data_IF_261640664711
#
_entry.id   IF_261640664711
#
_cell.length_a   1.000
_cell.length_b   1.000
_cell.length_c   1.000
_cell.angle_alpha   90.00
_cell.angle_beta   90.00
_cell.angle_gamma   90.00
#
_symmetry.space_group_name_H-M   'P 1'
#
loop_
_entity.id
_entity.type
_entity.pdbx_description
1 polymer ?
2 water ?
#
# COMPACT_ATOMS: atom_id res chain seq x y z
N UNK A 14 -3.56 23.43 -22.55
CA UNK A 14 -3.54 21.94 -22.76
C UNK A 14 -2.42 21.56 -23.69
N UNK A 15 -1.69 20.55 -23.25
CA UNK A 15 -0.54 20.08 -24.01
C UNK A 15 -0.55 18.55 -24.06
N UNK A 16 0.00 18.05 -25.17
CA UNK A 16 0.05 16.61 -25.44
C UNK A 16 1.48 16.19 -25.69
N UNK A 17 1.86 15.06 -25.12
CA UNK A 17 3.20 14.50 -25.35
C UNK A 17 3.16 12.99 -25.39
N UNK A 18 4.29 12.39 -25.74
CA UNK A 18 4.34 10.92 -25.80
C UNK A 18 5.26 10.46 -24.73
N UNK A 19 4.92 9.43 -24.01
CA UNK A 19 5.86 9.03 -22.91
C UNK A 19 7.20 8.61 -23.52
N UNK A 20 8.27 9.02 -22.86
CA UNK A 20 9.58 9.38 -23.48
C UNK A 20 9.94 10.87 -23.18
N UNK A 24 10.60 12.00 -19.19
CA UNK A 24 10.03 11.10 -18.15
C UNK A 24 9.36 11.85 -17.00
N UNK A 25 9.85 13.06 -16.75
CA UNK A 25 9.34 14.03 -15.78
C UNK A 25 7.86 14.34 -16.02
N UNK A 26 7.57 14.55 -17.28
CA UNK A 26 6.21 14.93 -17.72
C UNK A 26 5.25 13.80 -17.43
N UNK A 27 5.67 12.57 -17.64
CA UNK A 27 4.77 11.44 -17.38
C UNK A 27 4.50 11.30 -15.89
N UNK A 28 5.53 11.41 -15.07
CA UNK A 28 5.34 11.31 -13.65
C UNK A 28 4.38 12.39 -13.10
N UNK A 29 4.54 13.62 -13.55
CA UNK A 29 3.65 14.74 -13.23
C UNK A 29 2.19 14.38 -13.63
N UNK A 30 2.02 13.80 -14.81
CA UNK A 30 0.68 13.54 -15.26
C UNK A 30 0.01 12.45 -14.44
N UNK A 31 0.71 11.33 -14.23
CA UNK A 31 0.20 10.23 -13.43
C UNK A 31 -0.07 10.70 -12.01
N UNK A 32 0.72 11.69 -11.50
CA UNK A 32 0.42 12.28 -10.19
C UNK A 32 -0.80 13.11 -10.05
N UNK A 33 -1.48 13.38 -11.18
CA UNK A 33 -2.73 14.11 -11.18
C UNK A 33 -3.89 13.23 -10.69
N UNK A 34 -3.66 11.93 -10.64
CA UNK A 34 -4.62 11.01 -10.04
C UNK A 34 -4.38 10.95 -8.53
N UNK A 35 -5.30 11.53 -7.73
CA UNK A 35 -5.27 11.50 -6.28
C UNK A 35 -5.40 10.11 -5.69
N UNK A 36 -4.70 9.83 -4.58
CA UNK A 36 -4.81 8.55 -3.94
C UNK A 36 -4.73 8.66 -2.44
N UNK A 37 -5.19 7.62 -1.76
CA UNK A 37 -4.78 7.39 -0.37
C UNK A 37 -3.38 6.87 -0.34
N UNK A 38 -2.96 6.44 0.86
CA UNK A 38 -1.59 5.90 1.04
C UNK A 38 -1.72 4.61 1.83
N UNK A 39 -1.11 3.53 1.33
CA UNK A 39 -1.14 2.26 2.02
C UNK A 39 0.21 1.74 2.33
N UNK A 40 0.33 1.09 3.45
CA UNK A 40 1.53 0.29 3.71
C UNK A 40 1.11 -1.17 3.66
N UNK A 41 1.77 -1.97 2.82
CA UNK A 41 1.48 -3.39 2.73
C UNK A 41 2.60 -4.17 3.42
N UNK A 42 2.19 -5.06 4.31
CA UNK A 42 3.15 -5.80 5.14
C UNK A 42 3.10 -7.28 4.91
N UNK A 43 4.21 -7.92 5.26
CA UNK A 43 4.32 -9.37 5.10
C UNK A 43 5.44 -9.91 5.98
N UNK A 44 5.40 -11.19 6.28
CA UNK A 44 6.51 -11.79 7.05
C UNK A 44 7.61 -12.18 6.08
N UNK A 45 8.75 -11.56 6.24
CA UNK A 45 9.91 -11.81 5.41
C UNK A 45 10.75 -12.92 5.98
N UNK A 46 11.77 -13.35 5.18
CA UNK A 46 12.58 -14.49 5.59
C UNK A 46 13.36 -14.22 6.86
N UNK A 47 13.63 -12.96 7.17
CA UNK A 47 14.34 -12.74 8.42
C UNK A 47 13.77 -11.69 9.33
N UNK A 48 12.48 -11.40 9.15
CA UNK A 48 11.78 -10.40 9.96
C UNK A 48 10.62 -9.79 9.19
N UNK A 49 9.89 -8.90 9.84
CA UNK A 49 8.78 -8.22 9.20
C UNK A 49 9.22 -7.26 8.09
N UNK A 50 8.35 -7.13 7.05
CA UNK A 50 8.62 -6.24 5.98
C UNK A 50 7.41 -5.40 5.70
N UNK A 51 7.65 -4.21 5.22
CA UNK A 51 6.57 -3.37 4.74
C UNK A 51 6.97 -2.55 3.55
N UNK A 52 5.98 -2.01 2.83
CA UNK A 52 6.26 -1.18 1.64
C UNK A 52 5.09 -0.20 1.53
N UNK A 53 5.44 1.06 1.42
CA UNK A 53 4.47 2.12 1.17
C UNK A 53 4.20 2.21 -0.33
N UNK A 54 2.91 2.14 -0.65
CA UNK A 54 2.51 2.30 -2.08
C UNK A 54 1.22 3.11 -2.14
N UNK A 55 0.98 3.66 -3.33
CA UNK A 55 -0.36 4.27 -3.57
C UNK A 55 -1.10 3.63 -4.70
N UNK A 56 -0.59 2.55 -5.20
CA UNK A 56 -1.18 1.80 -6.30
C UNK A 56 -2.25 0.80 -5.92
N UNK A 57 -2.76 0.86 -4.71
CA UNK A 57 -3.87 0.06 -4.28
C UNK A 57 -5.15 0.36 -5.08
N UNK A 58 -5.93 -0.69 -5.37
CA UNK A 58 -7.34 -0.46 -5.80
C UNK A 58 -8.22 -1.52 -5.15
N UNK A 59 -9.44 -1.12 -4.86
CA UNK A 59 -10.49 -2.05 -4.54
C UNK A 59 -10.98 -2.63 -5.86
N UNK A 60 -11.01 -3.95 -5.98
CA UNK A 60 -11.31 -4.64 -7.24
C UNK A 60 -12.69 -5.30 -7.28
N UNK A 61 -13.00 -6.19 -6.34
CA UNK A 61 -14.25 -6.97 -6.36
C UNK A 61 -14.89 -7.00 -4.97
N UNK A 62 -16.21 -6.97 -4.89
CA UNK A 62 -16.93 -7.20 -3.65
C UNK A 62 -17.23 -8.65 -3.42
N UNK A 63 -17.72 -9.38 -4.43
CA UNK A 63 -17.95 -10.78 -4.23
C UNK A 63 -17.26 -11.55 -5.34
N UNK A 64 -16.21 -12.27 -5.04
CA UNK A 64 -15.54 -12.31 -3.74
C UNK A 64 -14.82 -11.02 -3.48
N UNK A 65 -14.39 -10.80 -2.21
CA UNK A 65 -13.75 -9.54 -1.87
C UNK A 65 -12.31 -9.59 -2.28
N UNK A 66 -11.96 -8.83 -3.30
CA UNK A 66 -10.57 -8.78 -3.80
C UNK A 66 -10.08 -7.40 -3.91
N UNK A 67 -8.77 -7.22 -3.69
CA UNK A 67 -8.08 -5.94 -3.82
C UNK A 67 -6.77 -6.18 -4.58
N UNK A 68 -6.16 -5.10 -5.07
CA UNK A 68 -4.86 -5.23 -5.75
C UNK A 68 -3.95 -4.12 -5.30
N UNK A 69 -2.64 -4.37 -5.50
CA UNK A 69 -1.63 -3.36 -5.34
C UNK A 69 -0.43 -3.74 -6.19
N UNK A 70 0.53 -2.79 -6.34
CA UNK A 70 1.60 -3.03 -7.29
C UNK A 70 2.98 -2.84 -6.64
N UNK A 71 3.70 -3.94 -6.27
CA UNK A 71 5.07 -3.75 -5.72
C UNK A 71 6.01 -3.46 -6.87
N UNK A 72 6.99 -2.58 -6.58
CA UNK A 72 8.07 -2.27 -7.53
C UNK A 72 9.01 -3.49 -7.69
N UNK A 73 9.33 -3.81 -8.92
CA UNK A 73 10.27 -4.92 -9.18
C UNK A 73 11.65 -4.43 -8.94
N UNK A 74 11.90 -3.14 -8.75
CA UNK A 74 13.25 -2.61 -8.44
C UNK A 74 13.55 -2.59 -6.97
N UNK A 75 12.65 -3.12 -6.16
CA UNK A 75 12.84 -3.17 -4.69
C UNK A 75 13.43 -4.51 -4.31
N UNK A 76 14.38 -4.52 -3.36
CA UNK A 76 14.85 -5.75 -2.80
C UNK A 76 13.79 -6.55 -2.05
N UNK A 77 12.69 -5.90 -1.66
CA UNK A 77 11.58 -6.57 -0.98
C UNK A 77 10.59 -7.24 -1.96
N UNK A 78 10.74 -7.03 -3.26
CA UNK A 78 9.73 -7.49 -4.22
C UNK A 78 9.54 -9.00 -4.10
N UNK A 79 10.62 -9.75 -4.12
CA UNK A 79 10.52 -11.21 -4.06
C UNK A 79 9.72 -11.74 -2.87
N UNK A 80 9.94 -11.17 -1.70
CA UNK A 80 9.20 -11.56 -0.49
C UNK A 80 7.71 -11.28 -0.64
N UNK A 81 7.33 -10.17 -1.25
CA UNK A 81 5.94 -9.92 -1.42
C UNK A 81 5.34 -10.84 -2.49
N UNK A 82 6.08 -11.13 -3.56
CA UNK A 82 5.59 -11.99 -4.65
C UNK A 82 5.47 -13.44 -4.18
N UNK A 83 6.32 -13.88 -3.31
CA UNK A 83 6.26 -15.25 -2.82
C UNK A 83 5.30 -15.44 -1.65
N UNK A 84 4.77 -14.34 -1.07
CA UNK A 84 4.05 -14.46 0.19
C UNK A 84 2.69 -15.15 -0.07
N UNK A 85 2.27 -15.90 0.94
CA UNK A 85 0.89 -16.43 0.98
C UNK A 85 -0.10 -15.43 1.58
N UNK A 86 0.37 -14.51 2.42
CA UNK A 86 -0.46 -13.60 3.15
C UNK A 86 0.22 -12.24 3.26
N UNK A 87 -0.54 -11.18 3.13
CA UNK A 87 -0.07 -9.85 3.26
C UNK A 87 -1.21 -8.96 3.65
N UNK A 88 -0.91 -7.85 4.29
CA UNK A 88 -1.94 -6.96 4.84
C UNK A 88 -1.81 -5.54 4.37
N UNK A 89 -2.92 -4.94 3.88
CA UNK A 89 -2.91 -3.57 3.37
C UNK A 89 -3.45 -2.65 4.44
N UNK A 90 -2.63 -1.67 4.80
CA UNK A 90 -2.98 -0.66 5.79
C UNK A 90 -3.27 0.65 5.12
N UNK A 91 -4.51 1.14 5.27
CA UNK A 91 -4.89 2.49 4.74
C UNK A 91 -4.65 3.53 5.81
N UNK A 92 -3.79 4.53 5.55
CA UNK A 92 -3.37 5.46 6.59
C UNK A 92 -4.33 6.64 6.76
N UNK A 93 -4.47 7.09 7.99
CA UNK A 93 -5.15 8.31 8.29
C UNK A 93 -4.23 9.50 8.14
N UNK A 94 -4.81 10.69 8.14
CA UNK A 94 -4.10 11.90 7.82
C UNK A 94 -3.09 12.24 8.89
N UNK A 95 -3.20 11.66 10.07
CA UNK A 95 -2.27 11.88 11.14
C UNK A 95 -1.09 10.88 11.08
N UNK A 96 -0.98 10.08 10.04
CA UNK A 96 0.00 8.96 10.00
C UNK A 96 1.08 9.10 8.94
N UNK A 97 1.43 10.33 8.59
CA UNK A 97 2.58 10.59 7.71
C UNK A 97 3.81 9.87 8.16
N UNK A 98 4.06 9.81 9.46
CA UNK A 98 5.30 9.14 9.92
C UNK A 98 5.32 7.67 9.55
N UNK A 99 4.19 6.98 9.68
CA UNK A 99 4.10 5.59 9.27
C UNK A 99 4.33 5.41 7.78
N UNK A 100 3.75 6.29 6.96
CA UNK A 100 4.00 6.30 5.56
C UNK A 100 5.51 6.36 5.28
N UNK A 101 6.20 7.29 5.89
CA UNK A 101 7.60 7.55 5.57
C UNK A 101 8.47 6.39 6.04
N UNK A 102 8.09 5.75 7.13
CA UNK A 102 8.85 4.54 7.59
C UNK A 102 9.02 3.51 6.55
N UNK A 103 7.96 3.34 5.72
CA UNK A 103 7.98 2.23 4.73
C UNK A 103 8.23 2.64 3.30
N UNK A 104 8.62 3.88 3.13
CA UNK A 104 9.24 4.36 1.90
C UNK A 104 10.67 3.87 1.83
N UNK A 105 11.25 4.00 0.66
CA UNK A 105 12.57 3.51 0.44
C UNK A 105 13.50 4.32 1.36
N UNK A 106 14.33 3.63 2.09
CA UNK A 106 15.25 4.33 3.00
C UNK A 106 14.67 4.75 4.35
N UNK A 107 13.42 4.45 4.62
CA UNK A 107 12.80 4.73 5.93
C UNK A 107 13.16 3.72 6.98
N UNK A 108 12.76 3.94 8.22
CA UNK A 108 13.14 3.10 9.37
C UNK A 108 12.49 1.72 9.38
N UNK A 109 11.45 1.55 8.55
CA UNK A 109 10.75 0.28 8.47
C UNK A 109 10.11 0.01 9.84
N UNK A 110 10.26 -1.20 10.37
CA UNK A 110 9.68 -1.55 11.67
C UNK A 110 10.59 -1.27 12.85
N UNK A 111 11.77 -0.67 12.62
CA UNK A 111 12.71 -0.40 13.72
C UNK A 111 12.09 0.50 14.79
N UNK A 112 12.01 0.01 16.03
CA UNK A 112 11.38 0.75 17.11
C UNK A 112 9.88 0.55 17.31
N UNK A 113 9.24 -0.18 16.39
CA UNK A 113 7.74 -0.48 16.35
C UNK A 113 7.43 -1.80 17.05
N UNK A 114 6.27 -1.86 17.69
CA UNK A 114 5.85 -3.10 18.37
C UNK A 114 5.61 -4.19 17.36
N UNK A 115 6.18 -5.38 17.62
CA UNK A 115 5.76 -6.61 16.84
C UNK A 115 4.37 -7.08 17.23
N UNK A 116 3.42 -6.96 16.31
CA UNK A 116 2.09 -7.50 16.54
C UNK A 116 1.71 -8.25 15.31
N UNK A 117 1.22 -9.46 15.49
CA UNK A 117 0.93 -10.34 14.36
C UNK A 117 -0.56 -10.67 14.27
N UNK A 118 -0.98 -10.86 13.04
CA UNK A 118 -2.35 -11.44 12.79
C UNK A 118 -2.31 -12.94 13.07
N UNK A 119 -3.47 -13.60 13.05
CA UNK A 119 -3.51 -15.03 13.30
C UNK A 119 -2.71 -15.81 12.26
N UNK A 120 -2.55 -15.21 11.08
CA UNK A 120 -1.82 -15.82 9.98
C UNK A 120 -0.33 -15.46 9.97
N UNK A 121 0.10 -14.68 10.97
CA UNK A 121 1.52 -14.32 11.15
C UNK A 121 1.97 -13.05 10.44
N UNK A 122 1.04 -12.26 9.94
CA UNK A 122 1.42 -11.07 9.18
C UNK A 122 1.66 -9.96 10.20
N UNK A 123 2.81 -9.28 10.05
CA UNK A 123 3.05 -8.15 10.99
C UNK A 123 2.15 -6.98 10.75
N UNK A 124 1.51 -6.42 11.78
CA UNK A 124 0.68 -5.32 11.48
C UNK A 124 0.93 -4.09 12.32
N UNK A 125 0.37 -3.01 11.83
CA UNK A 125 0.51 -1.69 12.40
C UNK A 125 -0.86 -1.28 13.00
N UNK A 126 -0.99 -1.31 14.37
CA UNK A 126 -2.13 -0.77 15.10
C UNK A 126 -2.65 0.58 14.63
N UNK A 127 -3.98 0.72 14.67
CA UNK A 127 -4.43 2.10 14.69
C UNK A 127 -4.51 2.81 13.33
N UNK A 128 -4.49 2.06 12.24
CA UNK A 128 -4.70 2.62 10.89
C UNK A 128 -6.20 2.73 10.57
N UNK A 129 -6.56 3.51 9.54
CA UNK A 129 -7.95 3.77 9.28
C UNK A 129 -8.62 2.46 8.85
N UNK A 130 -7.90 1.67 8.09
CA UNK A 130 -8.39 0.34 7.66
C UNK A 130 -7.26 -0.61 7.42
N UNK A 131 -7.41 -1.88 7.82
CA UNK A 131 -6.44 -2.95 7.47
C UNK A 131 -7.17 -4.12 6.85
N UNK A 132 -6.75 -4.45 5.64
CA UNK A 132 -7.25 -5.61 4.91
C UNK A 132 -6.24 -6.74 4.95
N UNK A 133 -6.59 -7.78 5.68
CA UNK A 133 -5.71 -8.94 5.80
C UNK A 133 -6.06 -9.82 4.61
N UNK A 134 -5.09 -10.11 3.76
CA UNK A 134 -5.35 -10.76 2.48
C UNK A 134 -4.58 -12.09 2.31
N UNK A 135 -5.20 -13.02 1.63
CA UNK A 135 -4.57 -14.21 1.12
C UNK A 135 -4.19 -13.99 -0.34
N UNK A 136 -2.99 -14.38 -0.73
CA UNK A 136 -2.59 -14.24 -2.14
C UNK A 136 -3.59 -14.92 -3.03
N UNK A 137 -3.94 -14.25 -4.09
CA UNK A 137 -4.99 -14.82 -5.01
C UNK A 137 -4.49 -14.96 -6.42
N UNK A 138 -3.83 -13.92 -6.95
CA UNK A 138 -3.24 -13.97 -8.28
C UNK A 138 -2.10 -12.97 -8.39
N UNK A 139 -1.21 -13.16 -9.38
CA UNK A 139 -0.13 -12.23 -9.58
C UNK A 139 0.22 -12.19 -11.04
N UNK A 140 0.58 -11.01 -11.52
CA UNK A 140 0.93 -10.83 -12.93
C UNK A 140 2.04 -9.80 -13.08
N UNK A 141 2.97 -10.00 -13.98
CA UNK A 141 4.00 -8.96 -14.18
C UNK A 141 3.41 -7.82 -14.99
N UNK A 142 3.93 -6.63 -14.77
CA UNK A 142 3.41 -5.42 -15.45
C UNK A 142 4.50 -4.33 -15.56
N UNK A 143 5.49 -4.65 -16.38
CA UNK A 143 6.58 -3.70 -16.63
C UNK A 143 7.54 -3.61 -15.47
N UNK A 144 7.76 -2.41 -14.91
CA UNK A 144 8.67 -2.24 -13.76
C UNK A 144 8.04 -2.52 -12.42
N UNK A 145 6.75 -2.93 -12.41
CA UNK A 145 6.07 -3.35 -11.20
C UNK A 145 5.35 -4.71 -11.49
N UNK A 146 4.85 -5.35 -10.45
CA UNK A 146 3.96 -6.52 -10.51
C UNK A 146 2.58 -5.98 -10.08
N UNK A 147 1.57 -6.76 -10.41
CA UNK A 147 0.17 -6.57 -9.93
C UNK A 147 -0.18 -7.78 -9.06
N UNK A 148 -0.37 -7.58 -7.79
CA UNK A 148 -0.72 -8.65 -6.84
C UNK A 148 -2.23 -8.41 -6.50
N UNK A 149 -3.00 -9.47 -6.68
CA UNK A 149 -4.46 -9.50 -6.35
C UNK A 149 -4.61 -10.36 -5.11
N UNK A 150 -5.24 -9.85 -4.07
CA UNK A 150 -5.44 -10.64 -2.85
C UNK A 150 -6.91 -10.75 -2.50
N UNK A 151 -7.25 -11.87 -1.86
CA UNK A 151 -8.61 -12.08 -1.34
C UNK A 151 -8.63 -11.58 0.11
N UNK A 152 -9.56 -10.70 0.43
CA UNK A 152 -9.69 -10.17 1.80
C UNK A 152 -10.33 -11.21 2.71
N UNK A 153 -9.61 -11.61 3.77
CA UNK A 153 -10.10 -12.54 4.76
C UNK A 153 -10.57 -11.87 6.03
N UNK A 154 -10.10 -10.65 6.30
CA UNK A 154 -10.44 -9.98 7.54
C UNK A 154 -10.29 -8.49 7.33
N UNK A 155 -11.21 -7.72 7.93
CA UNK A 155 -11.16 -6.27 7.81
C UNK A 155 -11.13 -5.69 9.23
N UNK A 156 -10.21 -4.73 9.47
CA UNK A 156 -10.17 -3.95 10.66
C UNK A 156 -10.28 -2.46 10.34
N UNK A 157 -11.20 -1.75 11.01
CA UNK A 157 -11.32 -0.30 10.83
C UNK A 157 -11.22 0.35 12.20
N UNK A 158 -10.58 1.52 12.22
CA UNK A 158 -10.43 2.33 13.42
C UNK A 158 -10.65 3.77 13.07
N UNK A 159 -11.39 4.44 13.96
CA UNK A 159 -11.58 5.91 13.86
C UNK A 159 -12.54 6.25 12.74
N UNK A 160 -12.65 7.56 12.47
CA UNK A 160 -13.51 8.03 11.38
C UNK A 160 -12.91 7.65 10.04
N UNK A 161 -13.80 7.41 9.09
CA UNK A 161 -13.42 7.00 7.79
C UNK A 161 -13.15 8.12 6.80
N UNK A 162 -13.36 9.36 7.24
CA UNK A 162 -13.33 10.50 6.36
C UNK A 162 -12.17 11.47 6.62
N UNK A 163 -11.10 10.93 7.24
CA UNK A 163 -9.82 11.70 7.38
C UNK A 163 -8.62 10.91 6.86
N UNK A 164 -8.63 10.54 5.56
CA UNK A 164 -7.50 9.82 4.97
C UNK A 164 -6.29 10.70 4.77
N UNK A 165 -5.11 10.07 4.84
CA UNK A 165 -3.94 10.70 4.24
C UNK A 165 -4.04 10.67 2.73
N UNK A 166 -3.92 11.83 2.07
CA UNK A 166 -4.11 11.87 0.58
C UNK A 166 -2.77 12.31 -0.05
N UNK A 167 -2.42 11.68 -1.15
CA UNK A 167 -1.30 12.09 -1.95
C UNK A 167 -1.76 12.48 -3.35
N UNK A 168 -1.48 13.72 -3.75
CA UNK A 168 -1.87 14.23 -5.05
C UNK A 168 -0.89 15.31 -5.49
N UNK A 169 -0.65 15.33 -6.80
CA UNK A 169 0.28 16.31 -7.38
C UNK A 169 1.60 16.35 -6.64
N UNK A 170 2.04 15.19 -6.22
CA UNK A 170 3.34 15.10 -5.49
C UNK A 170 3.36 15.59 -4.09
N UNK A 171 2.23 15.85 -3.50
CA UNK A 171 2.17 16.43 -2.16
C UNK A 171 1.25 15.61 -1.29
N UNK A 172 1.53 15.56 0.02
CA UNK A 172 0.61 15.01 0.99
C UNK A 172 -0.39 16.07 1.40
N UNK A 173 -1.58 15.62 1.77
CA UNK A 173 -2.60 16.55 2.25
C UNK A 173 -3.83 15.73 2.71
N UNK A 174 -4.94 16.43 2.73
CA UNK A 174 -6.16 15.95 3.34
C UNK A 174 -7.29 16.01 2.30
N UNK A 175 -8.35 15.28 2.66
CA UNK A 175 -9.67 15.35 1.91
C UNK A 175 -10.57 16.37 2.53
N UNK A 176 -11.06 17.30 1.73
CA UNK A 176 -12.06 18.32 2.15
C UNK A 176 -13.39 18.09 1.40
N UNK A 177 -14.41 17.52 2.08
CA UNK A 177 -15.72 17.24 1.39
C UNK A 177 -16.52 18.49 1.02
#
# INVERSE_FOLDING_TARGET
SRLPPATRDRLADEITFHPATAEARLLREALGRFATGVTVVTTAGPQGPLGMTVNSFSSVSLEPPLVLWCPARTSARHAAFAEAGAWSVHVLGSEQLETCLRFTRGGRQFEGLDTVLTPEGVPVIPGVAARFDCAAHAAHEAGDHSVLIGRVLRVTVAGPGDHPLVFAAGRFGQFEPDAGLEHHHHHH
#
